data_IF_465137883833
#
_entry.id   IF_465137883833
#
_cell.length_a   1.000
_cell.length_b   1.000
_cell.length_c   1.000
_cell.angle_alpha   90.00
_cell.angle_beta   90.00
_cell.angle_gamma   90.00
#
_symmetry.space_group_name_H-M   'P 1'
#
loop_
_entity.id
_entity.type
_entity.pdbx_description
1 polymer ?
#
# COMPACT_ATOMS: atom_id res chain seq x y z
N UNK A 1 -3.15 25.55 13.01
CA UNK A 1 -3.67 24.37 12.28
C UNK A 1 -2.05 24.57 11.54
N UNK A 2 -1.32 22.87 11.87
CA UNK A 2 -0.01 22.93 10.85
C UNK A 2 -0.40 21.17 10.87
N UNK A 3 0.05 20.79 9.36
CA UNK A 3 0.70 21.17 8.19
C UNK A 3 -0.08 20.77 7.39
N UNK A 4 0.12 21.58 6.32
CA UNK A 4 0.11 21.19 4.95
C UNK A 4 0.90 20.27 4.82
N UNK A 5 0.74 19.32 4.95
CA UNK A 5 2.24 17.88 4.32
C UNK A 5 1.97 18.41 2.82
N UNK A 6 2.62 18.91 1.62
CA UNK A 6 2.69 19.18 0.18
C UNK A 6 2.82 17.60 -0.54
N UNK A 7 1.99 17.86 -1.33
CA UNK A 7 2.42 15.93 -2.41
C UNK A 7 3.58 16.70 -2.82
N UNK A 8 4.58 16.00 -3.37
CA UNK A 8 5.90 16.12 -4.23
C UNK A 8 5.85 16.14 -5.56
N UNK A 9 4.72 15.77 -5.92
CA UNK A 9 4.74 15.28 -7.08
C UNK A 9 4.04 16.32 -7.90
N UNK A 10 2.76 17.36 -7.01
CA UNK A 10 1.67 18.38 -7.98
C UNK A 10 2.05 19.49 -6.79
N UNK A 11 2.52 19.38 -5.61
CA UNK A 11 2.41 20.66 -4.83
C UNK A 11 0.90 21.17 -4.29
N UNK A 12 0.18 19.86 -4.79
CA UNK A 12 -1.47 19.24 -3.54
C UNK A 12 -1.17 19.49 -2.41
N UNK A 13 -2.20 19.58 -1.54
CA UNK A 13 -2.29 18.86 -0.30
C UNK A 13 -2.57 17.42 -0.12
N UNK A 14 -2.08 16.93 1.05
CA UNK A 14 -2.24 15.63 1.61
C UNK A 14 -2.97 15.60 2.88
N UNK A 15 -4.09 14.83 3.16
CA UNK A 15 -4.40 14.27 3.90
C UNK A 15 -4.17 12.77 4.11
N UNK A 16 -3.92 12.20 5.98
CA UNK A 16 -4.03 10.71 6.31
C UNK A 16 -5.18 10.11 5.77
N UNK A 17 -4.90 8.80 5.36
CA UNK A 17 -6.27 8.04 5.01
C UNK A 17 -5.58 6.50 5.11
N UNK A 18 -6.60 5.69 5.53
CA UNK A 18 -6.48 4.46 5.19
C UNK A 18 -6.98 3.60 3.96
N UNK A 19 -5.74 3.34 3.39
CA UNK A 19 -6.19 2.90 1.93
C UNK A 19 -5.55 1.28 1.78
N UNK A 20 -6.04 0.76 0.54
CA UNK A 20 -5.87 -0.64 0.12
C UNK A 20 -5.07 -0.81 -0.79
N UNK A 21 -3.67 -0.99 -0.34
CA UNK A 21 -2.51 -1.52 -0.95
C UNK A 21 -2.19 -3.04 -1.54
N UNK A 22 -2.07 -3.66 -2.55
CA UNK A 22 -2.34 -4.69 -3.50
C UNK A 22 -0.47 -4.79 -3.97
N UNK A 23 -0.19 -5.98 -3.48
CA UNK A 23 1.12 -6.54 -3.40
C UNK A 23 1.30 -7.87 -3.78
N UNK A 24 1.75 -7.40 -5.09
CA UNK A 24 2.43 -9.04 -5.88
C UNK A 24 3.41 -9.30 -5.95
N UNK A 25 3.60 -10.81 -6.20
CA UNK A 25 4.47 -11.66 -5.97
C UNK A 25 4.43 -12.82 -6.36
N UNK A 26 5.59 -13.03 -7.63
CA UNK A 26 4.95 -14.15 -8.84
C UNK A 26 3.43 -14.44 -8.95
N UNK A 27 3.07 -15.46 -8.62
CA UNK A 27 1.34 -15.77 -8.97
C UNK A 27 1.04 -15.58 -7.23
N UNK A 28 0.95 -15.39 -6.66
CA UNK A 28 -0.09 -14.74 -5.82
C UNK A 28 0.48 -13.04 -5.41
N UNK A 29 -1.23 -12.40 -4.91
CA UNK A 29 -1.66 -11.54 -4.23
C UNK A 29 -1.66 -11.21 -2.98
N UNK A 30 -1.47 -10.45 -2.11
CA UNK A 30 -1.42 -9.78 -0.82
C UNK A 30 -2.42 -8.24 -1.03
N UNK A 31 -3.15 -8.08 0.54
CA UNK A 31 -3.97 -7.11 0.13
C UNK A 31 -3.75 -6.52 1.33
N UNK A 32 -2.62 -5.37 1.71
CA UNK A 32 -3.07 -4.86 2.77
C UNK A 32 -3.83 -3.25 3.15
N UNK A 33 -4.40 -3.44 4.17
CA UNK A 33 -4.47 -1.61 4.72
C UNK A 33 -3.58 -1.30 5.87
N UNK A 34 -3.76 -0.07 5.09
CA UNK A 34 -2.45 0.74 5.89
C UNK A 34 -2.81 2.32 5.60
N UNK A 35 -2.52 2.75 6.76
CA UNK A 35 -2.54 4.52 6.74
C UNK A 35 -1.80 5.23 5.73
N UNK A 36 -1.81 5.79 4.57
CA UNK A 36 -1.01 6.79 3.79
C UNK A 36 -1.62 8.02 4.00
N UNK A 37 -0.68 8.78 3.37
CA UNK A 37 -0.90 10.53 3.09
C UNK A 37 -1.17 10.39 1.55
N UNK A 38 -2.40 10.54 1.30
CA UNK A 38 -3.25 10.73 0.15
C UNK A 38 -3.43 12.40 -0.33
N UNK A 39 -3.03 12.64 -1.46
CA UNK A 39 -2.77 13.74 -2.15
C UNK A 39 -4.62 14.29 -3.06
N UNK A 40 -5.06 15.12 -2.48
CA UNK A 40 -6.51 15.34 -2.46
C UNK A 40 -6.81 15.85 -4.46
N UNK A 41 -5.37 15.95 -4.71
CA UNK A 41 -5.75 16.99 -6.05
C UNK A 41 -4.82 15.45 -7.54
N UNK A 42 -4.02 14.82 -7.10
CA UNK A 42 -3.40 13.35 -8.25
C UNK A 42 -3.65 12.33 -7.66
N UNK A 43 -4.06 11.99 -6.26
CA UNK A 43 -4.00 10.88 -5.87
C UNK A 43 -2.81 10.06 -5.31
N UNK A 44 -1.29 10.76 -5.11
CA UNK A 44 -0.49 9.99 -4.91
C UNK A 44 -0.73 9.47 -3.75
N UNK A 45 -0.15 8.83 -3.27
CA UNK A 45 0.48 7.95 -1.64
C UNK A 45 1.61 7.76 -1.12
N UNK A 46 1.45 8.43 0.06
CA UNK A 46 2.76 8.76 0.36
C UNK A 46 3.07 7.52 1.73
N UNK A 47 3.61 6.95 1.60
CA UNK A 47 4.21 5.47 2.31
C UNK A 47 5.38 6.06 3.40
N UNK A 48 5.28 5.49 4.31
CA UNK A 48 6.80 5.36 5.21
C UNK A 48 7.52 4.32 5.04
N UNK A 49 8.76 5.13 5.09
CA UNK A 49 9.85 4.02 4.96
C UNK A 49 9.81 2.58 5.56
N UNK A 50 9.22 2.43 6.26
CA UNK A 50 8.95 0.98 7.08
C UNK A 50 7.61 0.66 6.67
N UNK A 51 6.78 1.29 6.26
CA UNK A 51 5.64 0.11 5.45
C UNK A 51 6.32 -0.50 4.51
N UNK A 52 7.11 0.46 3.41
CA UNK A 52 7.59 -0.04 1.99
C UNK A 52 8.48 -1.18 2.30
N UNK A 53 9.44 -0.80 3.32
CA UNK A 53 10.34 -2.64 3.21
C UNK A 53 9.40 -3.89 3.99
N UNK A 54 8.03 -2.89 4.67
CA UNK A 54 6.68 -4.08 4.74
C UNK A 54 6.40 -5.00 3.85
N UNK A 55 6.41 -4.28 2.45
CA UNK A 55 5.76 -4.60 1.14
C UNK A 55 6.50 -5.27 0.38
N UNK A 56 8.31 -5.12 0.75
CA UNK A 56 9.34 -5.33 0.01
C UNK A 56 9.56 -6.86 0.75
N UNK A 57 9.42 -7.28 1.74
CA UNK A 57 9.33 -8.21 2.31
C UNK A 57 8.02 -9.39 2.18
N UNK A 58 7.41 -8.52 2.45
CA UNK A 58 5.50 -9.68 1.92
C UNK A 58 6.03 -9.49 0.28
N UNK A 59 6.16 -9.01 -0.72
CA UNK A 59 6.27 -9.33 -2.17
C UNK A 59 7.60 -10.55 -2.56
N UNK A 60 8.34 -10.80 -1.66
CA UNK A 60 9.29 -11.99 -1.46
C UNK A 60 9.02 -12.86 -1.18
N UNK A 61 8.13 -13.32 0.06
CA UNK A 61 7.85 -14.44 0.33
C UNK A 61 6.68 -14.81 -0.18
N UNK A 62 5.90 -14.26 -0.80
CA UNK A 62 4.72 -14.35 -2.33
C UNK A 62 5.90 -14.99 -3.13
N UNK A 63 6.62 -14.51 -3.53
CA UNK A 63 7.24 -14.76 -4.94
C UNK A 63 7.97 -16.47 -4.56
N UNK A 64 8.27 -16.35 -3.35
CA UNK A 64 9.20 -18.28 -2.87
C UNK A 64 7.63 -18.89 -1.99
N UNK A 65 6.41 -18.58 -2.50
CA UNK A 65 5.10 -19.10 -2.10
C UNK A 65 5.22 -19.33 -0.53
N UNK A 66 6.09 -18.32 0.02
CA UNK A 66 5.80 -18.45 1.24
C UNK A 66 4.67 -17.55 2.56
N UNK A 67 3.61 -18.56 2.39
CA UNK A 67 2.51 -18.09 2.60
C UNK A 67 1.71 -18.04 4.23
N UNK A 68 2.54 -18.98 4.50
CA UNK A 68 1.90 -19.60 5.81
C UNK A 68 1.92 -18.54 6.83
N UNK A 69 2.01 -17.10 6.85
CA UNK A 69 1.90 -15.79 8.01
C UNK A 69 0.58 -15.26 7.32
N UNK A 70 0.27 -15.19 5.89
CA UNK A 70 -0.77 -14.92 5.64
C UNK A 70 -1.90 -15.65 5.68
N UNK A 71 -3.19 -14.83 5.67
CA UNK A 71 -4.60 -15.18 5.77
C UNK A 71 -5.07 -15.74 4.25
N UNK A 72 -5.91 -16.34 3.91
CA UNK A 72 -5.90 -16.67 3.03
C UNK A 72 -7.59 -15.90 2.02
N UNK A 73 -7.79 -15.37 1.11
CA UNK A 73 -8.70 -14.93 0.46
C UNK A 73 -9.41 -15.90 -0.65
N UNK A 74 -10.54 -16.16 0.22
CA UNK A 74 -11.38 -17.65 -0.22
C UNK A 74 -11.80 -17.68 -1.09
N UNK A 75 -12.55 -16.38 -1.78
CA UNK A 75 -13.26 -15.78 -3.42
C UNK A 75 -12.95 -14.57 -3.88
N UNK A 76 -12.17 -14.10 -5.23
CA UNK A 76 -12.05 -12.98 -5.63
C UNK A 76 -12.84 -12.75 -7.05
N UNK A 77 -13.31 -11.39 -7.16
CA UNK A 77 -14.07 -11.43 -7.93
C UNK A 77 -13.00 -10.21 -9.24
N UNK A 78 -12.98 -10.59 -10.21
CA UNK A 78 -12.73 -9.01 -11.42
C UNK A 78 -13.99 -7.75 -11.71
N UNK A 79 -14.16 -7.10 -12.34
CA UNK A 79 -14.95 -6.28 -12.64
C UNK A 79 -14.98 -5.87 -13.74
#
# INVERSE_FOLDING_TARGET
>A
MLINEICPVCGGPTVLKKVTEIIRGGKHTAIVQVEAEVCLHCGERLYTPEFVRKCEQIKAKLEKEETKDFQPVEVAYQA
#
